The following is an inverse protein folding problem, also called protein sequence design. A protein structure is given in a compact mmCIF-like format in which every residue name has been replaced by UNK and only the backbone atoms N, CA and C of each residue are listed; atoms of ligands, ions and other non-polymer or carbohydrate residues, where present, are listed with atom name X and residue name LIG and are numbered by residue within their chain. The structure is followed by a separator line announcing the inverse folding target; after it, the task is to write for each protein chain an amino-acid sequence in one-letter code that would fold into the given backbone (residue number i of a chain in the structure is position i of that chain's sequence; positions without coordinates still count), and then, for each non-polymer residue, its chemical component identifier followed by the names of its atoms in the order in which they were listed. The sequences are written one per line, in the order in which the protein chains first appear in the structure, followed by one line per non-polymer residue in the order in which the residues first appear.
data_IF_061508500320
#
_entry.id   IF_061508500320
#
_cell.length_a   1.000
_cell.length_b   1.000
_cell.length_c   1.000
_cell.angle_alpha   90.00
_cell.angle_beta   90.00
_cell.angle_gamma   90.00
#
_symmetry.space_group_name_H-M   'P 1'
#
loop_
_entity.id
_entity.type
_entity.pdbx_description
1 polymer ?
#
# COMPACT_ATOMS: atom_id res chain seq x y z
N UNK A 1 44.48 10.11 7.85
CA UNK A 1 44.80 9.03 6.27
C UNK A 1 45.08 7.99 6.61
N UNK A 2 44.65 6.85 5.93
CA UNK A 2 44.63 5.12 5.75
C UNK A 2 43.66 4.87 6.54
N UNK A 3 42.77 3.83 6.46
CA UNK A 3 42.23 3.32 6.41
C UNK A 3 41.54 2.90 7.87
N UNK A 4 40.88 3.41 8.59
CA UNK A 4 39.64 2.81 9.62
C UNK A 4 39.22 1.72 8.96
N UNK A 5 39.37 0.91 9.82
CA UNK A 5 38.38 -0.60 9.79
C UNK A 5 37.67 -0.80 8.82
N UNK A 6 38.44 -1.12 7.57
CA UNK A 6 37.79 -2.24 6.88
C UNK A 6 37.50 -3.52 7.65
N UNK A 7 36.15 -3.71 8.36
CA UNK A 7 35.64 -4.53 9.38
C UNK A 7 35.35 -5.84 8.23
N UNK A 8 36.24 -7.16 8.48
CA UNK A 8 35.83 -8.37 7.40
C UNK A 8 34.54 -8.35 6.89
N UNK A 9 34.03 -8.26 5.51
CA UNK A 9 32.92 -8.29 5.13
C UNK A 9 32.95 -10.32 4.62
N UNK A 10 32.17 -10.70 6.15
CA UNK A 10 31.80 -12.04 6.45
C UNK A 10 30.74 -12.29 5.36
N UNK A 11 30.94 -11.84 4.42
CA UNK A 11 29.91 -12.25 3.50
C UNK A 11 30.32 -13.40 2.53
N UNK A 12 30.68 -14.61 3.48
CA UNK A 12 30.88 -15.71 2.93
C UNK A 12 29.84 -17.02 2.67
N UNK A 13 28.57 -16.19 3.40
CA UNK A 13 27.15 -16.87 3.86
C UNK A 13 26.56 -15.82 2.43
N UNK A 14 26.41 -16.46 0.85
CA UNK A 14 26.13 -15.74 0.06
C UNK A 14 24.34 -15.56 0.21
N UNK A 15 24.91 -13.98 0.50
CA UNK A 15 23.53 -13.50 0.65
C UNK A 15 22.26 -13.61 -0.57
N UNK A 16 21.24 -13.25 0.26
CA UNK A 16 20.04 -13.38 -0.57
C UNK A 16 20.12 -12.06 -1.33
N UNK A 17 21.08 -11.00 -1.16
CA UNK A 17 21.36 -9.66 -2.26
C UNK A 17 21.35 -10.35 -3.57
N UNK A 18 21.58 -10.84 -4.12
CA UNK A 18 21.79 -11.49 -5.75
C UNK A 18 20.88 -12.37 -6.11
N UNK A 19 19.57 -12.77 -5.48
CA UNK A 19 18.81 -13.34 -5.59
C UNK A 19 17.46 -12.37 -5.36
N UNK A 20 17.50 -11.40 -6.16
CA UNK A 20 15.89 -10.87 -5.61
C UNK A 20 14.30 -11.37 -5.17
N UNK A 21 14.14 -11.20 -4.27
CA UNK A 21 12.67 -11.64 -4.00
C UNK A 21 11.86 -11.68 -5.16
N UNK A 22 10.27 -12.87 -5.48
CA UNK A 22 9.98 -12.86 -6.78
C UNK A 22 9.19 -11.65 -6.88
N UNK A 23 9.38 -10.92 -8.04
CA UNK A 23 8.55 -9.68 -8.66
C UNK A 23 7.01 -10.14 -8.80
N UNK A 24 6.32 -9.44 -8.16
CA UNK A 24 4.81 -9.26 -8.86
C UNK A 24 4.55 -9.40 -10.01
N UNK A 25 3.57 -10.06 -9.99
CA UNK A 25 3.01 -9.77 -11.91
C UNK A 25 2.68 -8.80 -11.77
N UNK A 26 2.31 -7.88 -13.05
CA UNK A 26 1.79 -6.66 -13.31
C UNK A 26 0.39 -6.64 -12.95
N UNK A 27 -0.15 -7.73 -12.99
CA UNK A 27 -1.76 -7.86 -12.47
C UNK A 27 -2.06 -7.62 -11.17
N UNK A 28 -1.03 -8.04 -10.47
CA UNK A 28 -1.15 -7.94 -8.75
C UNK A 28 -0.45 -6.72 -8.88
N UNK A 29 0.47 -5.94 -9.23
CA UNK A 29 0.76 -4.60 -8.76
C UNK A 29 -0.29 -3.92 -9.15
N UNK A 30 -1.21 -3.93 -10.18
CA UNK A 30 -2.38 -2.62 -10.36
C UNK A 30 -2.89 -3.46 -9.56
N UNK A 31 -3.48 -4.67 -9.77
CA UNK A 31 -4.25 -4.75 -8.69
C UNK A 31 -4.75 -3.99 -6.79
N UNK A 32 -3.53 -4.54 -6.67
CA UNK A 32 -2.92 -4.22 -4.90
C UNK A 32 -2.80 -2.71 -5.06
N UNK A 33 -1.97 -2.04 -5.89
CA UNK A 33 -1.68 -0.73 -5.77
C UNK A 33 -3.02 0.50 -6.60
N UNK A 34 -3.22 -0.19 -7.59
CA UNK A 34 -4.59 1.01 -8.15
C UNK A 34 -5.59 0.67 -8.22
N UNK A 35 -6.13 -0.83 -8.45
CA UNK A 35 -7.70 -0.98 -8.15
C UNK A 35 -8.11 -1.07 -6.39
N UNK A 36 -7.15 -1.19 -5.36
CA UNK A 36 -7.65 -1.52 -4.43
C UNK A 36 -7.68 -0.26 -3.65
N UNK A 37 -7.12 0.93 -3.64
CA UNK A 37 -7.25 2.01 -3.56
C UNK A 37 -8.49 2.94 -3.92
N UNK A 38 -9.18 2.35 -5.49
CA UNK A 38 -10.31 3.14 -6.11
C UNK A 38 -11.33 2.67 -5.48
N UNK A 39 -11.60 1.30 -4.69
CA UNK A 39 -12.52 0.58 -4.37
C UNK A 39 -12.78 1.06 -3.10
N UNK A 40 -11.77 1.08 -2.22
CA UNK A 40 -11.73 1.68 -0.81
C UNK A 40 -12.31 3.17 -0.64
N UNK A 41 -11.77 4.11 -1.62
CA UNK A 41 -12.61 5.21 -1.94
C UNK A 41 -13.84 5.48 -2.55
N UNK A 42 -14.26 4.66 -3.51
CA UNK A 42 -15.64 4.01 -3.13
C UNK A 42 -16.64 4.00 -2.41
N UNK A 43 -15.36 2.73 -1.72
CA UNK A 43 -16.72 2.02 -0.21
C UNK A 43 -16.94 3.40 1.00
N UNK A 44 -15.78 4.55 0.80
CA UNK A 44 -15.81 5.24 1.73
C UNK A 44 -16.81 6.63 1.48
N UNK A 45 -16.91 6.98 -0.09
CA UNK A 45 -17.69 7.78 -0.25
C UNK A 45 -19.27 7.64 -0.45
N UNK A 46 -19.59 6.27 -0.91
CA UNK A 46 -20.46 5.87 -0.62
C UNK A 46 -21.19 5.06 0.73
N UNK A 47 -20.25 4.98 1.86
CA UNK A 47 -20.67 5.53 3.30
C UNK A 47 -21.13 6.51 3.54
N UNK A 48 -20.27 8.01 3.10
CA UNK A 48 -20.40 9.38 3.26
C UNK A 48 -21.62 9.83 2.62
N UNK A 49 -22.04 9.21 1.55
CA UNK A 49 -23.45 9.60 0.91
C UNK A 49 -24.47 9.27 1.34
N UNK A 50 -24.78 7.91 1.92
CA UNK A 50 -25.68 7.40 2.80
C UNK A 50 -25.60 7.93 4.11
N UNK A 51 -24.55 8.39 4.86
CA UNK A 51 -24.64 9.09 5.90
C UNK A 51 -25.26 10.42 6.02
N UNK A 52 -24.64 11.22 5.03
CA UNK A 52 -25.04 12.59 5.24
C UNK A 52 -26.76 12.61 4.59
N UNK A 53 -27.26 11.85 4.78
CA UNK A 53 -29.14 12.00 4.26
C UNK A 53 -29.67 12.32 5.30
N UNK A 54 -30.10 13.72 5.27
CA UNK A 54 -30.67 14.19 6.07
C UNK A 54 -32.29 13.83 6.16
N UNK A 55 -32.83 13.75 7.96
CA UNK A 55 -33.77 12.92 8.18
C UNK A 55 -34.88 14.37 7.38
N UNK A 56 -35.97 13.60 7.03
CA UNK A 56 -36.98 14.38 6.65
C UNK A 56 -37.75 15.23 7.17
N UNK A 57 -37.33 16.42 7.05
CA UNK A 57 -38.31 17.56 8.41
C UNK A 57 -39.57 16.98 8.09
N UNK A 58 -40.67 16.88 9.02
CA UNK A 58 -41.85 16.61 9.00
C UNK A 58 -42.18 18.01 8.66
N UNK A 59 -43.33 18.08 6.95
CA UNK A 59 -43.30 19.48 7.47
C UNK A 59 -44.50 19.59 7.87
N UNK A 60 -44.27 20.95 9.07
CA UNK A 60 -45.54 21.51 10.25
C UNK A 60 -46.21 22.49 8.93
N UNK A 61 -47.52 21.83 8.97
CA UNK A 61 -48.17 22.65 8.09
C UNK A 61 -49.19 23.19 9.47
#
# INVERSE_FOLDING_TARGET
MMLLMSSPALALTRDDGDDPAPRLSVVETLGLFVVTPIVLFLVIAGLVMVADRPAKQPKQG
#
